data_IF_657330750028
#
_entry.id   IF_657330750028
#
_cell.length_a   1.000
_cell.length_b   1.000
_cell.length_c   1.000
_cell.angle_alpha   90.00
_cell.angle_beta   90.00
_cell.angle_gamma   90.00
#
_symmetry.space_group_name_H-M   'P 1'
#
loop_
_entity.id
_entity.type
_entity.pdbx_description
1 polymer ?
#
# COMPACT_ATOMS: atom_id res chain seq x y z
N UNK A 1 -2.79 -7.53 19.31
CA UNK A 1 -2.11 -5.93 18.74
C UNK A 1 -0.80 -6.38 17.63
N UNK A 2 -0.13 -7.34 17.25
CA UNK A 2 0.58 -7.22 15.97
C UNK A 2 -0.13 -7.62 14.95
N UNK A 3 -1.28 -8.31 14.91
CA UNK A 3 -2.04 -8.49 13.70
C UNK A 3 -2.73 -7.17 13.36
N UNK A 4 -3.40 -6.40 14.14
CA UNK A 4 -3.64 -5.02 14.08
C UNK A 4 -3.26 -3.88 13.67
N UNK A 5 -1.94 -4.12 13.92
CA UNK A 5 -0.80 -3.14 13.38
C UNK A 5 -0.45 -3.61 11.78
N UNK A 6 -0.47 -4.91 11.41
CA UNK A 6 0.03 -5.69 10.42
C UNK A 6 -1.22 -5.00 9.20
N UNK A 7 -2.34 -5.35 9.72
CA UNK A 7 -3.77 -5.13 8.78
C UNK A 7 -4.09 -3.52 9.13
N UNK A 8 -3.68 -2.68 10.03
CA UNK A 8 -3.71 -0.94 9.97
C UNK A 8 -2.64 -0.06 8.69
N UNK A 9 -1.57 -1.31 8.98
CA UNK A 9 -0.32 -1.01 7.63
C UNK A 9 -0.73 -1.48 6.38
N UNK A 10 -1.33 -2.60 6.14
CA UNK A 10 -1.56 -2.98 4.89
C UNK A 10 -2.62 -1.72 3.81
N UNK A 11 -3.95 -1.72 5.56
CA UNK A 11 -4.92 -0.71 4.91
C UNK A 11 -4.59 0.33 4.41
N UNK A 12 -3.66 1.17 5.30
CA UNK A 12 -3.23 2.40 4.81
C UNK A 12 -2.20 2.56 3.46
N UNK A 13 -1.21 1.83 2.80
CA UNK A 13 -0.63 1.38 1.83
C UNK A 13 -1.87 1.18 0.48
N UNK A 14 -2.82 0.04 1.15
CA UNK A 14 -4.22 0.06 -0.05
C UNK A 14 -4.74 1.15 -0.41
N UNK A 15 -5.00 2.28 0.66
CA UNK A 15 -6.00 3.12 0.43
C UNK A 15 -5.02 4.00 -0.49
N UNK A 16 -3.82 4.25 0.06
CA UNK A 16 -2.69 5.71 -0.55
C UNK A 16 -2.59 4.82 -1.65
N UNK A 17 -2.52 3.65 -2.31
CA UNK A 17 -2.59 3.06 -3.73
C UNK A 17 -3.55 3.52 -4.99
N UNK A 18 -4.82 2.79 -4.07
CA UNK A 18 -5.93 2.45 -4.74
C UNK A 18 -7.03 3.25 -4.85
N UNK A 19 -6.89 4.35 -3.27
CA UNK A 19 -8.10 5.21 -3.27
C UNK A 19 -9.34 4.59 -2.75
N UNK A 20 -9.19 3.47 -2.43
CA UNK A 20 -10.61 2.75 -1.95
C UNK A 20 -9.77 1.50 -1.09
N UNK A 21 -11.29 1.11 0.02
CA UNK A 21 -11.04 0.14 0.99
C UNK A 21 -10.41 -1.10 0.48
N UNK A 22 -9.95 -2.00 0.84
CA UNK A 22 -9.92 -3.88 0.40
C UNK A 22 -11.44 -4.32 0.41
N UNK A 23 -11.72 -4.67 -0.23
CA UNK A 23 -13.10 -5.85 -0.10
C UNK A 23 -13.53 -6.65 1.30
N UNK A 24 -12.09 -6.83 1.72
CA UNK A 24 -12.27 -8.07 2.51
C UNK A 24 -10.99 -7.70 3.34
N UNK A 25 -11.27 -7.86 5.00
CA UNK A 25 -9.76 -7.64 5.77
C UNK A 25 -10.40 -8.54 6.85
N UNK A 26 -10.08 -9.62 7.37
CA UNK A 26 -10.36 -9.52 8.95
C UNK A 26 -9.10 -10.63 9.88
N UNK A 27 -9.34 -10.56 10.82
CA UNK A 27 -8.49 -11.58 11.47
C UNK A 27 -9.68 -13.07 11.65
N UNK A 28 -8.64 -13.88 11.80
CA UNK A 28 -8.86 -15.48 11.45
C UNK A 28 -8.69 -15.71 13.19
N UNK A 29 -7.61 -14.98 13.94
CA UNK A 29 -7.02 -15.93 15.04
C UNK A 29 -6.02 -16.80 14.56
N UNK A 30 -5.01 -16.95 15.48
CA UNK A 30 -3.76 -17.30 15.34
C UNK A 30 -2.69 -17.06 14.48
N UNK A 31 -2.51 -16.05 14.31
CA UNK A 31 -1.68 -14.89 13.32
C UNK A 31 -2.57 -15.58 11.54
N UNK A 32 -3.70 -15.86 11.78
CA UNK A 32 -4.30 -15.84 10.27
C UNK A 32 -4.80 -14.61 9.95
N UNK A 33 -4.91 -14.18 8.73
CA UNK A 33 -6.09 -13.35 8.46
C UNK A 33 -6.45 -13.46 6.90
N UNK A 34 -8.02 -12.79 6.63
CA UNK A 34 -8.71 -12.89 5.16
C UNK A 34 -8.36 -11.90 4.64
N UNK A 35 -7.80 -11.47 3.29
CA UNK A 35 -7.78 -10.45 2.77
C UNK A 35 -8.69 -10.73 1.22
N UNK A 36 -9.30 -9.96 0.66
CA UNK A 36 -9.93 -9.90 -0.08
C UNK A 36 -10.34 -11.45 -0.69
N UNK A 37 -10.76 -12.65 -0.27
CA UNK A 37 -11.23 -13.87 -0.17
C UNK A 37 -9.85 -14.52 -0.18
N UNK A 38 -8.49 -14.08 0.55
CA UNK A 38 -7.41 -14.83 0.29
C UNK A 38 -7.13 -15.12 1.58
N UNK A 39 -6.63 -16.33 2.33
CA UNK A 39 -6.31 -16.75 3.85
C UNK A 39 -4.76 -16.44 3.61
N UNK A 40 -4.04 -15.59 4.32
CA UNK A 40 -2.40 -15.81 4.64
C UNK A 40 -2.56 -15.32 6.10
N UNK A 41 -1.41 -15.74 6.62
CA UNK A 41 -0.26 -15.53 8.11
C UNK A 41 -0.22 -13.79 7.50
N UNK A 42 -0.27 -13.27 8.96
CA UNK A 42 0.17 -12.34 9.30
C UNK A 42 1.54 -11.98 9.03
N UNK A 43 2.84 -12.61 8.98
CA UNK A 43 4.23 -12.30 8.27
C UNK A 43 3.80 -12.26 6.99
N UNK A 44 3.01 -12.83 5.99
CA UNK A 44 2.68 -12.52 4.38
C UNK A 44 2.65 -11.10 4.23
N UNK A 45 1.22 -10.77 5.14
CA UNK A 45 0.18 -9.99 5.32
C UNK A 45 1.27 -8.29 5.53
N UNK A 46 2.64 -8.52 6.51
CA UNK A 46 3.69 -7.53 6.71
C UNK A 46 4.31 -7.11 5.01
N UNK A 47 4.74 -8.57 4.53
CA UNK A 47 5.60 -8.99 3.24
C UNK A 47 5.23 -7.98 2.49
N UNK A 48 3.51 -8.52 1.84
CA UNK A 48 2.38 -7.46 1.15
C UNK A 48 2.55 -6.03 1.17
N UNK A 49 2.40 -5.70 2.30
CA UNK A 49 2.09 -4.13 3.04
C UNK A 49 3.14 -3.62 2.51
N UNK A 50 4.87 -4.05 2.80
CA UNK A 50 6.14 -3.85 2.05
C UNK A 50 6.15 -3.29 0.48
N UNK A 51 5.99 -4.81 0.17
CA UNK A 51 5.85 -4.61 -1.20
C UNK A 51 4.90 -3.48 -1.83
N UNK A 52 4.17 -3.35 -1.34
CA UNK A 52 2.77 -2.12 -1.73
C UNK A 52 3.24 -1.20 -1.58
N UNK A 53 4.25 -0.61 -0.36
CA UNK A 53 4.63 0.45 0.33
C UNK A 53 5.31 0.90 -1.16
N UNK A 54 6.86 0.21 -1.36
CA UNK A 54 7.77 0.18 -2.45
C UNK A 54 7.48 0.22 -3.19
N UNK A 55 5.87 -0.24 -4.35
CA UNK A 55 5.45 0.08 -5.35
C UNK A 55 4.86 1.66 -5.37
N UNK A 56 4.34 2.01 -4.35
CA UNK A 56 3.86 3.12 -4.43
C UNK A 56 4.76 4.51 -4.25
N UNK A 57 5.59 4.10 -3.46
CA UNK A 57 6.67 5.44 -3.63
C UNK A 57 7.24 5.16 -4.64
N UNK A 58 7.62 4.40 -5.86
CA UNK A 58 8.15 4.45 -7.42
C UNK A 58 7.22 4.96 -8.20
N UNK A 59 5.74 4.74 -7.60
CA UNK A 59 4.94 5.49 -8.19
C UNK A 59 4.87 7.58 -7.89
N UNK A 60 5.26 7.63 -6.99
CA UNK A 60 5.46 8.74 -6.65
C UNK A 60 6.76 9.22 -7.23
N UNK A 61 7.87 8.55 -6.98
CA UNK A 61 8.97 9.63 -7.60
C UNK A 61 8.61 9.54 -8.92
N UNK A 62 7.97 8.39 -9.46
CA UNK A 62 7.63 8.60 -11.14
C UNK A 62 6.76 9.90 -11.25
N UNK A 63 5.83 9.97 -10.47
CA UNK A 63 4.93 11.44 -10.62
C UNK A 63 5.50 12.51 -10.62
N UNK A 64 6.67 12.70 -9.03
CA UNK A 64 7.55 13.59 -8.77
C UNK A 64 8.55 14.11 -9.71
N UNK A 65 9.10 12.96 -10.83
CA UNK A 65 9.78 13.56 -12.26
C UNK A 65 9.20 14.03 -13.05
N UNK A 66 7.60 13.67 -13.31
CA UNK A 66 6.72 14.24 -14.81
C UNK A 66 6.83 15.76 -13.89
N UNK A 67 6.04 15.91 -13.04
CA UNK A 67 5.57 17.49 -12.60
C UNK A 67 6.72 18.28 -12.65
N UNK A 68 8.20 17.83 -12.16
CA UNK A 68 9.86 18.12 -12.26
C UNK A 68 10.05 18.94 -13.35
N UNK A 69 9.46 17.87 -14.51
CA UNK A 69 9.92 17.92 -15.48
C UNK A 69 8.82 19.40 -16.48
N UNK A 70 7.72 19.71 -16.45
CA UNK A 70 6.53 20.24 -16.74
C UNK A 70 6.86 21.61 -15.78
N UNK A 71 7.17 21.70 -14.71
CA UNK A 71 8.19 22.83 -13.81
C UNK A 71 8.90 23.33 -14.86
N UNK A 72 9.91 22.81 -14.93
CA UNK A 72 10.83 23.19 -15.59
C UNK A 72 10.81 23.61 -17.29
N UNK A 73 10.01 23.05 -17.70
CA UNK A 73 9.60 23.31 -19.16
C UNK A 73 9.23 24.95 -19.09
N UNK A 74 7.95 24.74 -18.55
CA UNK A 74 7.07 26.20 -17.92
C UNK A 74 7.68 27.42 -17.77
N UNK A 75 9.11 26.71 -16.96
CA UNK A 75 10.20 27.94 -16.48
C UNK A 75 10.60 28.49 -17.75
N UNK A 76 10.79 27.80 -18.59
CA UNK A 76 11.91 28.20 -19.45
C UNK A 76 11.22 28.93 -20.85
N UNK A 77 9.98 29.25 -20.69
CA UNK A 77 8.75 29.78 -21.88
C UNK A 77 8.79 31.26 -20.86
#
# INVERSE_FOLDING_TARGET
>A
MRVEKAMARYLEVYLALYQREPKELRDLGDEWVLVNGARMRVDELENLAAELSREYQQVLSNKRSIVKKLMNWFSKA
#
